data_IF_788712170105
#
_entry.id   IF_788712170105
#
_cell.length_a   1.000
_cell.length_b   1.000
_cell.length_c   1.000
_cell.angle_alpha   90.00
_cell.angle_beta   90.00
_cell.angle_gamma   90.00
#
_symmetry.space_group_name_H-M   'P 1'
#
loop_
_entity.id
_entity.type
_entity.pdbx_description
1 polymer ?
#
# COMPACT_ATOMS: atom_id res chain seq x y z
N UNK A 1 -14.04 51.11 32.77
CA UNK A 1 -14.46 50.44 31.63
C UNK A 1 -13.59 50.05 30.23
N UNK A 2 -13.26 51.35 29.82
CA UNK A 2 -11.80 51.02 28.73
C UNK A 2 -10.76 50.14 29.34
N UNK A 3 -10.52 49.46 30.26
CA UNK A 3 -9.29 48.63 30.45
C UNK A 3 -9.80 47.24 30.45
N UNK A 4 -10.94 47.13 30.91
CA UNK A 4 -11.43 45.73 30.55
C UNK A 4 -12.42 45.74 29.29
N UNK A 5 -11.76 46.65 28.49
CA UNK A 5 -12.03 45.90 27.07
C UNK A 5 -10.58 45.66 26.13
N UNK A 6 -9.86 46.46 26.44
CA UNK A 6 -8.23 45.76 25.99
C UNK A 6 -8.03 44.33 26.45
N UNK A 7 -8.04 44.32 27.86
CA UNK A 7 -7.94 42.89 28.27
C UNK A 7 -8.93 41.78 27.28
N UNK A 8 -10.34 42.15 26.82
CA UNK A 8 -10.92 40.85 26.10
C UNK A 8 -10.37 40.78 24.62
N UNK A 9 -10.04 42.01 24.23
CA UNK A 9 -9.84 41.93 22.64
C UNK A 9 -7.90 40.74 22.65
N UNK A 10 -7.03 41.07 23.86
CA UNK A 10 -6.15 40.64 23.83
C UNK A 10 -6.06 39.12 23.86
N UNK A 11 -7.20 38.66 24.79
CA UNK A 11 -7.33 37.35 24.97
C UNK A 11 -8.27 36.64 23.71
N UNK A 12 -9.17 37.40 23.42
CA UNK A 12 -9.29 36.95 21.63
C UNK A 12 -8.32 36.77 20.83
N UNK A 13 -7.36 37.54 20.57
CA UNK A 13 -5.86 36.94 20.07
C UNK A 13 -5.09 35.37 19.81
N UNK A 14 -5.52 35.20 20.93
CA UNK A 14 -4.64 33.72 21.66
C UNK A 14 -5.05 32.49 21.33
N UNK A 15 -6.89 32.61 21.01
CA UNK A 15 -7.45 31.51 20.64
C UNK A 15 -7.19 30.96 19.28
N UNK A 16 -6.25 31.71 18.65
CA UNK A 16 -6.17 31.58 17.00
C UNK A 16 -5.01 30.46 16.42
N UNK A 17 -4.10 30.31 17.26
CA UNK A 17 -3.11 29.33 17.48
C UNK A 17 -3.14 27.89 17.81
N UNK A 18 -3.80 27.74 19.02
CA UNK A 18 -4.26 26.00 18.50
C UNK A 18 -4.24 25.38 17.32
N UNK A 19 -2.79 25.32 16.95
CA UNK A 19 -3.01 24.47 15.92
C UNK A 19 -3.19 23.10 15.56
N UNK A 20 -3.96 22.83 15.23
CA UNK A 20 -4.79 21.58 14.91
C UNK A 20 -3.41 20.77 14.43
N UNK A 21 -2.76 19.39 14.85
CA UNK A 21 -2.28 18.45 14.69
C UNK A 21 -2.83 17.84 13.58
N UNK A 22 -3.33 18.20 12.39
CA UNK A 22 -3.94 17.42 11.84
C UNK A 22 -3.31 16.20 10.97
N UNK A 23 -3.93 14.89 11.52
CA UNK A 23 -3.62 13.45 11.26
C UNK A 23 -3.52 13.73 9.55
N UNK A 24 -2.29 13.95 9.34
CA UNK A 24 -2.03 13.33 7.84
C UNK A 24 -2.64 11.74 7.20
N UNK A 25 -3.37 11.58 6.87
CA UNK A 25 -4.05 10.57 5.74
C UNK A 25 -3.21 9.81 5.11
N UNK A 26 -2.70 8.93 4.50
CA UNK A 26 -1.96 8.39 3.59
C UNK A 26 -2.96 8.14 2.58
N UNK A 27 -4.23 7.99 2.69
CA UNK A 27 -4.85 8.17 1.83
C UNK A 27 -5.45 9.29 0.98
N UNK A 28 -5.49 9.94 1.71
CA UNK A 28 -5.89 11.48 1.26
C UNK A 28 -4.34 12.07 0.27
N UNK A 29 -3.36 11.58 0.66
CA UNK A 29 -1.96 11.91 -0.13
C UNK A 29 -1.96 11.30 -1.14
N UNK A 30 -2.52 9.73 -1.40
CA UNK A 30 -2.26 9.04 -2.33
C UNK A 30 -3.49 9.95 -3.19
N UNK A 31 -4.87 10.32 -3.06
CA UNK A 31 -5.85 10.87 -3.59
C UNK A 31 -4.84 12.22 -4.54
N UNK A 32 -4.29 13.12 -3.94
CA UNK A 32 -4.12 14.37 -3.87
C UNK A 32 -2.65 13.88 -4.94
N UNK A 33 -2.10 13.04 -5.02
CA UNK A 33 -0.84 12.50 -6.09
C UNK A 33 -1.89 11.87 -7.01
N UNK A 34 -2.60 11.64 -6.78
CA UNK A 34 -3.13 10.89 -8.30
C UNK A 34 -4.34 12.09 -9.04
N UNK A 35 -4.53 12.58 -8.63
CA UNK A 35 -5.19 14.05 -9.13
C UNK A 35 -4.27 14.71 -9.53
N UNK A 36 -3.02 14.74 -9.12
CA UNK A 36 -1.87 15.83 -9.72
C UNK A 36 -1.86 15.10 -11.32
N UNK A 37 -1.14 14.01 -10.93
CA UNK A 37 -0.84 13.36 -12.43
C UNK A 37 -2.29 13.55 -13.67
N UNK A 38 -3.34 13.26 -13.12
CA UNK A 38 -4.65 13.23 -13.75
C UNK A 38 -4.82 14.73 -14.34
N UNK A 39 -4.17 15.78 -13.69
CA UNK A 39 -4.37 17.27 -13.83
C UNK A 39 -3.72 17.30 -15.14
N UNK A 40 -2.34 16.80 -14.96
CA UNK A 40 -0.85 16.54 -16.25
C UNK A 40 -1.21 15.61 -17.25
N UNK A 41 -2.78 15.25 -17.66
CA UNK A 41 -3.54 14.27 -18.46
C UNK A 41 -2.41 12.54 -18.55
N UNK A 42 -2.19 12.14 -17.46
CA UNK A 42 -1.53 10.94 -17.25
C UNK A 42 -2.71 10.11 -16.56
N UNK A 43 -2.65 9.09 -17.68
CA UNK A 43 -3.88 8.24 -17.60
C UNK A 43 -3.25 6.58 -17.24
N UNK A 44 -2.30 6.71 -17.20
CA UNK A 44 -2.00 5.29 -17.25
C UNK A 44 -0.93 5.07 -15.81
N UNK A 45 -1.98 4.73 -14.36
CA UNK A 45 -1.35 4.63 -13.20
C UNK A 45 -1.45 2.66 -12.54
N UNK A 46 -0.57 2.37 -11.74
CA UNK A 46 -0.95 1.97 -10.73
C UNK A 46 0.06 2.08 -9.35
N UNK A 47 -1.41 1.51 -8.20
CA UNK A 47 -1.01 2.24 -6.73
C UNK A 47 -0.60 0.52 -6.57
N UNK A 48 0.08 0.66 -5.46
CA UNK A 48 0.60 -1.12 -5.09
C UNK A 48 0.96 -0.27 -3.78
N UNK A 49 0.07 -1.13 -2.27
CA UNK A 49 0.36 -1.06 -0.97
C UNK A 49 0.93 -2.46 -0.93
N UNK A 50 1.61 -2.82 0.22
CA UNK A 50 2.01 -3.87 0.90
C UNK A 50 1.65 -3.47 2.37
N UNK A 51 1.10 -4.00 3.27
CA UNK A 51 0.10 -3.87 5.03
C UNK A 51 0.41 -4.75 5.54
N UNK A 52 -0.30 -4.85 6.64
CA UNK A 52 -0.73 -5.50 7.46
C UNK A 52 -2.19 -5.49 7.91
N UNK A 53 -2.69 -6.24 7.70
CA UNK A 53 -4.41 -6.09 8.39
C UNK A 53 -4.28 -6.62 9.92
N UNK A 54 -4.71 -6.03 10.92
CA UNK A 54 -4.84 -6.39 12.01
C UNK A 54 -3.24 -6.23 12.97
N UNK A 55 -2.33 -5.96 12.45
CA UNK A 55 -0.82 -5.64 12.90
C UNK A 55 -1.44 -3.95 13.41
N UNK A 56 -0.84 -4.10 14.80
CA UNK A 56 -0.29 -2.44 15.71
C UNK A 56 0.29 -1.44 14.56
N UNK A 57 -0.87 -1.26 13.45
CA UNK A 57 -0.52 0.69 13.00
C UNK A 57 -0.36 1.40 14.83
N UNK A 58 0.79 1.79 14.89
CA UNK A 58 1.12 2.65 16.08
C UNK A 58 0.60 3.99 14.95
N UNK A 59 -0.26 4.26 15.75
CA UNK A 59 -1.29 5.69 14.62
C UNK A 59 -0.18 6.97 14.16
N UNK A 60 -0.85 6.99 13.46
CA UNK A 60 -0.45 8.33 12.92
C UNK A 60 -0.39 9.63 13.57
N UNK A 61 0.41 9.64 14.38
CA UNK A 61 0.85 10.75 15.44
C UNK A 61 2.23 11.68 14.74
N UNK A 62 2.39 12.55 14.63
CA UNK A 62 3.72 12.95 13.57
C UNK A 62 5.02 13.57 14.46
N UNK A 63 4.35 13.04 15.83
CA UNK A 63 5.78 12.15 16.46
C UNK A 63 6.55 11.06 16.47
N UNK A 64 5.88 10.11 15.84
CA UNK A 64 6.27 8.96 15.44
C UNK A 64 7.29 8.88 13.92
N UNK A 65 7.43 9.87 13.37
CA UNK A 65 8.07 10.04 12.17
C UNK A 65 9.92 10.07 12.76
N UNK A 66 10.05 9.78 13.97
CA UNK A 66 11.62 10.54 14.75
C UNK A 66 11.68 9.61 15.40
N UNK A 67 11.19 8.39 15.81
CA UNK A 67 11.43 7.60 17.08
C UNK A 67 13.23 6.92 16.80
N UNK A 68 13.90 7.75 17.39
CA UNK A 68 15.21 7.49 17.15
C UNK A 68 15.63 5.78 18.09
N UNK A 69 14.65 5.56 19.11
CA UNK A 69 14.45 4.50 20.05
C UNK A 69 14.55 3.02 19.39
N UNK A 70 13.55 3.21 18.40
CA UNK A 70 13.43 1.88 17.37
C UNK A 70 14.15 2.08 15.96
N UNK A 71 14.77 2.62 15.52
CA UNK A 71 14.98 3.17 13.86
C UNK A 71 14.09 2.56 13.20
N UNK A 72 12.74 2.47 13.53
CA UNK A 72 12.09 2.86 12.74
C UNK A 72 11.63 3.98 11.68
N UNK A 73 12.18 4.32 10.74
CA UNK A 73 11.71 5.36 9.85
C UNK A 73 10.66 4.75 8.66
N UNK A 74 9.45 5.39 8.68
CA UNK A 74 8.16 5.29 7.65
C UNK A 74 7.93 3.52 7.68
N UNK A 75 8.54 2.90 8.47
CA UNK A 75 7.91 1.61 8.81
C UNK A 75 6.77 1.22 9.30
N UNK A 76 6.14 2.26 10.17
CA UNK A 76 4.86 2.20 11.07
C UNK A 76 3.53 2.74 10.10
N UNK A 77 3.87 3.01 8.65
CA UNK A 77 3.14 3.57 8.20
C UNK A 77 2.51 2.89 6.63
N UNK A 78 3.19 2.05 6.87
CA UNK A 78 3.00 1.05 5.29
C UNK A 78 3.21 2.10 4.01
N UNK A 79 4.01 2.71 3.33
CA UNK A 79 4.25 3.46 2.28
C UNK A 79 3.45 3.30 0.99
N UNK A 80 2.98 3.88 0.39
CA UNK A 80 2.28 3.31 -0.76
C UNK A 80 2.95 3.57 -1.86
N UNK A 81 3.16 3.01 -2.74
CA UNK A 81 4.24 3.17 -3.96
C UNK A 81 3.08 3.58 -5.41
N UNK A 82 3.26 4.57 -6.42
CA UNK A 82 3.34 5.00 -7.43
C UNK A 82 3.59 4.61 -8.66
N UNK A 83 2.75 3.77 -9.60
CA UNK A 83 4.08 4.00 -10.54
C UNK A 83 2.73 4.45 -11.67
N UNK A 84 3.62 4.89 -12.84
CA UNK A 84 2.62 5.90 -13.75
C UNK A 84 3.80 6.12 -14.98
N UNK A 85 3.16 6.35 -16.08
CA UNK A 85 4.16 6.55 -17.32
C UNK A 85 3.22 7.74 -17.98
N UNK A 86 4.56 8.83 -18.57
CA UNK A 86 4.49 9.57 -18.93
C UNK A 86 5.51 9.23 -20.57
N UNK A 87 4.84 9.76 -21.99
CA UNK A 87 5.44 10.06 -23.05
C UNK A 87 6.39 8.46 -23.17
N UNK A 88 6.04 7.51 -22.68
CA UNK A 88 6.47 6.08 -23.05
C UNK A 88 7.41 5.50 -21.90
N UNK A 89 7.57 6.51 -20.99
CA UNK A 89 8.86 6.48 -19.12
C UNK A 89 7.78 5.94 -18.70
N UNK A 90 8.45 5.31 -17.65
CA UNK A 90 7.40 4.75 -16.16
C UNK A 90 8.30 5.37 -15.18
N UNK A 91 7.48 5.74 -14.16
CA UNK A 91 8.17 6.16 -13.17
C UNK A 91 7.45 5.53 -11.86
N UNK A 92 8.24 5.73 -10.40
CA UNK A 92 7.38 4.71 -8.80
C UNK A 92 7.95 6.30 -8.39
N UNK A 93 6.99 6.58 -7.17
CA UNK A 93 6.94 7.36 -6.56
C UNK A 93 6.42 7.02 -5.30
N UNK A 94 7.16 6.75 -4.08
CA UNK A 94 7.06 6.83 -2.78
C UNK A 94 5.99 7.40 -1.98
N UNK A 95 4.86 7.22 -1.47
CA UNK A 95 4.34 8.09 -0.82
C UNK A 95 4.49 7.60 0.98
N UNK A 96 4.32 8.71 1.94
CA UNK A 96 4.32 8.12 3.08
C UNK A 96 3.96 9.12 3.78
N UNK A 97 3.25 8.70 5.09
CA UNK A 97 3.22 10.12 5.71
C UNK A 97 3.95 11.27 6.63
N UNK A 98 5.36 10.45 6.69
CA UNK A 98 6.59 11.42 7.07
C UNK A 98 6.89 11.75 6.53
N UNK A 99 7.40 11.41 5.49
CA UNK A 99 8.61 11.82 4.62
C UNK A 99 8.02 12.20 2.39
N UNK A 100 8.31 13.18 2.19
CA UNK A 100 8.39 13.28 0.61
C UNK A 100 9.77 12.63 -0.40
N UNK A 101 9.02 12.23 -0.78
CA UNK A 101 10.00 11.55 -1.67
C UNK A 101 10.24 11.98 -3.16
N UNK A 102 11.38 11.75 -4.24
CA UNK A 102 11.71 12.23 -5.23
C UNK A 102 11.27 10.58 -5.96
N UNK A 103 10.28 11.69 -7.18
CA UNK A 103 10.43 10.63 -7.99
C UNK A 103 11.40 9.92 -9.01
N UNK A 104 11.57 8.30 -8.95
CA UNK A 104 12.66 7.60 -9.82
C UNK A 104 12.25 7.09 -11.46
N UNK A 105 13.09 7.40 -12.43
CA UNK A 105 12.26 6.24 -13.25
C UNK A 105 12.93 5.28 -13.12
N UNK A 106 12.15 4.30 -13.79
CA UNK A 106 12.23 2.46 -13.76
C UNK A 106 12.43 2.06 -15.07
N UNK A 107 13.64 1.41 -15.34
CA UNK A 107 13.83 0.70 -16.56
C UNK A 107 13.20 -1.11 -16.73
N UNK A 108 12.56 -1.51 -15.42
CA UNK A 108 12.00 -2.74 -15.35
C UNK A 108 10.46 -2.58 -15.17
N UNK A 109 9.93 -2.45 -15.99
CA UNK A 109 8.17 -1.80 -16.30
C UNK A 109 7.57 -3.17 -16.99
N UNK A 110 8.43 -4.62 -17.34
CA UNK A 110 7.27 -5.65 -17.81
C UNK A 110 6.29 -6.04 -17.12
N UNK A 111 6.10 -5.28 -16.08
CA UNK A 111 4.79 -5.72 -15.46
C UNK A 111 3.30 -4.81 -16.17
N UNK A 112 3.58 -3.86 -17.01
CA UNK A 112 3.02 -2.81 -17.57
C UNK A 112 2.46 -3.99 -18.75
N UNK A 113 3.24 -4.54 -19.55
CA UNK A 113 3.01 -5.92 -21.12
C UNK A 113 2.45 -6.70 -20.09
N UNK A 114 3.53 -7.46 -19.03
CA UNK A 114 2.23 -8.53 -18.45
C UNK A 114 0.35 -8.09 -17.91
N UNK A 115 0.13 -6.60 -17.61
CA UNK A 115 -0.70 -6.40 -17.09
C UNK A 115 -1.78 -5.44 -18.53
N UNK A 116 -1.42 -4.97 -19.45
CA UNK A 116 -1.72 -5.04 -20.85
C UNK A 116 -2.34 -6.35 -21.31
N UNK A 117 -1.44 -7.16 -21.71
CA UNK A 117 -2.01 -8.74 -21.81
C UNK A 117 -2.56 -9.58 -21.38
N UNK A 118 -3.10 -9.46 -20.11
CA UNK A 118 -3.58 -10.21 -19.49
C UNK A 118 -4.76 -9.62 -18.76
N UNK A 119 -5.44 -7.93 -19.27
CA UNK A 119 -6.17 -7.46 -18.28
C UNK A 119 -7.38 -7.93 -18.12
N UNK A 120 -8.11 -9.12 -18.92
CA UNK A 120 -9.41 -9.26 -18.71
C UNK A 120 -9.13 -10.61 -17.63
N UNK A 121 -8.09 -11.32 -17.60
CA UNK A 121 -7.65 -12.26 -17.12
C UNK A 121 -7.59 -12.36 -15.69
N UNK A 122 -6.25 -10.90 -15.49
CA UNK A 122 -6.76 -10.69 -14.24
C UNK A 122 -7.58 -10.10 -13.41
N UNK A 123 -8.31 -9.12 -14.05
CA UNK A 123 -10.02 -8.65 -13.51
C UNK A 123 -10.96 -9.81 -12.91
N UNK A 124 -10.52 -11.40 -13.75
CA UNK A 124 -11.49 -12.59 -13.97
C UNK A 124 -10.77 -13.52 -12.50
N UNK A 125 -9.86 -12.81 -12.33
CA UNK A 125 -8.84 -14.29 -11.59
C UNK A 125 -9.33 -13.88 -10.17
N UNK A 126 -9.67 -15.78 -9.42
CA UNK A 126 -10.22 -15.53 -8.02
C UNK A 126 -9.39 -16.37 -7.02
N UNK A 127 -8.57 -15.41 -6.42
CA UNK A 127 -7.66 -16.05 -5.30
C UNK A 127 -8.72 -17.04 -4.69
N UNK A 128 -8.15 -18.33 -4.18
CA UNK A 128 -9.20 -19.30 -3.60
C UNK A 128 -8.07 -19.21 -2.25
N UNK A 129 -9.34 -19.44 -1.24
CA UNK A 129 -8.87 -19.53 0.52
C UNK A 129 -7.54 -20.50 0.59
N UNK A 130 -7.10 -20.27 1.76
CA UNK A 130 -6.10 -21.53 2.05
C UNK A 130 -7.24 -22.76 2.63
N UNK A 131 -7.30 -23.73 2.05
CA UNK A 131 -8.20 -24.81 2.50
C UNK A 131 -7.42 -26.12 2.27
N UNK A 132 -7.59 -27.17 2.90
CA UNK A 132 -6.72 -28.46 3.40
C UNK A 132 -8.03 -29.14 3.41
N UNK A 133 -7.74 -31.22 3.34
CA UNK A 133 -8.44 -31.70 3.73
C UNK A 133 -7.74 -32.68 5.30
N UNK A 134 -8.49 -33.42 5.79
CA UNK A 134 -8.33 -34.24 7.16
C UNK A 134 -8.89 -35.33 7.25
N UNK A 135 -8.65 -36.27 7.42
CA UNK A 135 -9.30 -37.94 7.70
C UNK A 135 -9.63 -38.27 8.96
N UNK A 136 -10.85 -37.98 9.17
CA UNK A 136 -11.45 -38.22 10.93
C UNK A 136 -12.54 -39.45 10.72
N UNK A 137 -12.06 -40.60 11.42
CA UNK A 137 -13.35 -41.51 11.43
C UNK A 137 -13.23 -42.15 9.60
N UNK A 138 -12.13 -42.36 9.05
CA UNK A 138 -12.04 -42.76 7.49
C UNK A 138 -13.04 -41.88 6.53
N UNK A 139 -13.61 -40.71 7.40
CA UNK A 139 -14.49 -39.73 6.39
C UNK A 139 -13.20 -38.58 6.07
N UNK A 140 -13.19 -38.10 4.78
CA UNK A 140 -12.12 -36.93 4.41
C UNK A 140 -13.11 -35.73 4.25
N UNK A 141 -13.01 -34.87 5.37
CA UNK A 141 -13.42 -33.71 5.64
C UNK A 141 -12.83 -32.47 4.95
N UNK A 142 -12.72 -31.32 4.53
CA UNK A 142 -12.25 -30.35 3.57
C UNK A 142 -12.41 -29.14 4.80
N UNK A 143 -11.87 -28.22 5.10
CA UNK A 143 -11.79 -27.09 5.79
C UNK A 143 -11.44 -25.90 5.47
N UNK A 144 -11.56 -25.33 5.48
CA UNK A 144 -11.35 -23.46 5.15
C UNK A 144 -10.79 -22.64 6.21
N UNK A 145 -9.22 -22.42 6.41
CA UNK A 145 -8.84 -21.22 7.63
C UNK A 145 -8.62 -20.01 6.52
N UNK A 146 -8.91 -19.21 7.86
CA UNK A 146 -8.35 -17.81 7.69
C UNK A 146 -7.43 -16.91 8.94
N UNK A 147 -6.75 -16.43 8.37
CA UNK A 147 -5.90 -15.71 9.12
C UNK A 147 -6.29 -13.80 9.42
N UNK A 148 -6.75 -13.25 10.76
CA UNK A 148 -7.08 -12.01 11.62
C UNK A 148 -6.22 -11.54 11.52
N UNK A 149 -4.74 -11.72 11.09
CA UNK A 149 -3.26 -11.12 11.67
C UNK A 149 -2.47 -11.54 10.55
N UNK A 150 -2.49 -10.83 9.11
CA UNK A 150 -1.78 -11.32 8.21
C UNK A 150 -0.92 -9.95 7.16
N UNK A 151 0.07 -10.50 6.59
CA UNK A 151 0.61 -9.39 5.58
C UNK A 151 -0.60 -9.31 4.01
N UNK A 152 -0.98 -8.27 3.64
CA UNK A 152 -2.05 -8.04 2.46
C UNK A 152 -1.05 -7.21 1.73
N UNK A 153 -1.59 -7.33 0.55
CA UNK A 153 -1.02 -6.75 -0.78
C UNK A 153 -2.38 -6.48 -1.28
N UNK A 154 -2.19 -5.11 -2.00
CA UNK A 154 -3.03 -4.38 -3.15
C UNK A 154 -2.43 -3.66 -4.16
N UNK A 155 -2.91 -4.44 -5.26
CA UNK A 155 -2.93 -3.20 -6.09
C UNK A 155 -3.91 -2.49 -7.22
N UNK A 156 -3.94 -1.72 -7.52
CA UNK A 156 -4.70 -0.82 -8.21
C UNK A 156 -4.61 0.03 -9.44
N UNK A 157 -4.64 -0.97 -10.57
CA UNK A 157 -4.95 -0.25 -11.83
C UNK A 157 -5.68 0.44 -12.27
N UNK A 158 -5.41 2.12 -12.83
CA UNK A 158 -6.07 3.22 -13.17
C UNK A 158 -5.65 3.93 -14.48
N UNK A 159 -6.35 2.72 -15.75
CA UNK A 159 -6.14 3.09 -16.92
C UNK A 159 -7.06 3.93 -17.84
N UNK A 160 -7.25 5.16 -18.35
CA UNK A 160 -8.07 5.59 -19.06
C UNK A 160 -9.32 5.69 -18.35
N UNK A 161 -9.36 6.13 -17.17
CA UNK A 161 -10.47 5.63 -16.43
C UNK A 161 -11.04 5.00 -16.11
N UNK A 162 -10.64 3.60 -16.52
CA UNK A 162 -10.66 2.28 -16.28
C UNK A 162 -10.29 1.46 -14.83
N UNK A 163 -10.57 1.33 -14.19
CA UNK A 163 -10.24 1.31 -12.84
C UNK A 163 -10.29 -0.87 -12.25
N UNK A 164 -8.92 -1.55 -12.21
CA UNK A 164 -8.52 -2.04 -11.43
C UNK A 164 -8.37 -2.54 -10.92
N UNK A 165 -8.87 -3.38 -9.70
CA UNK A 165 -8.26 -3.55 -8.29
C UNK A 165 -8.16 -4.77 -7.74
N UNK A 166 -6.79 -5.74 -7.07
CA UNK A 166 -6.84 -6.90 -6.06
C UNK A 166 -6.27 -6.74 -4.92
N UNK A 167 -6.95 -7.31 -4.07
CA UNK A 167 -6.75 -7.25 -2.95
C UNK A 167 -6.02 -8.91 -2.41
N UNK A 168 -4.87 -8.99 -2.18
CA UNK A 168 -4.07 -10.48 -2.19
C UNK A 168 -3.81 -10.30 -0.49
N UNK A 169 -4.26 -11.33 0.33
CA UNK A 169 -3.97 -12.28 1.29
C UNK A 169 -2.68 -13.40 1.52
N UNK A 170 -2.03 -12.74 1.61
CA UNK A 170 -0.43 -13.60 1.26
C UNK A 170 -0.54 -14.64 2.25
N UNK A 171 -1.82 -14.75 3.22
CA UNK A 171 -1.50 -16.38 3.70
C UNK A 171 -1.98 -17.67 2.41
N UNK A 172 -2.86 -16.89 1.93
CA UNK A 172 -3.43 -17.90 0.69
C UNK A 172 -2.53 -18.12 0.07
N UNK A 173 -1.43 -17.65 -0.39
CA UNK A 173 -0.48 -18.16 -1.38
C UNK A 173 0.80 -19.47 -0.49
N UNK A 174 0.90 -19.42 0.97
CA UNK A 174 1.52 -20.30 1.18
C UNK A 174 1.67 -21.75 0.98
N UNK A 175 2.41 -22.50 1.22
CA UNK A 175 2.19 -24.31 0.85
C UNK A 175 1.64 -24.51 1.64
N UNK A 176 2.21 -24.50 2.85
CA UNK A 176 2.18 -25.45 3.99
C UNK A 176 2.46 -23.79 5.11
N UNK A 177 1.54 -24.40 6.44
CA UNK A 177 1.62 -23.64 7.25
C UNK A 177 1.90 -24.36 8.74
N UNK A 178 2.69 -24.46 9.69
CA UNK A 178 2.77 -24.92 11.02
C UNK A 178 1.82 -25.54 11.57
N UNK A 179 0.42 -24.80 11.84
CA UNK A 179 -0.48 -25.18 12.14
C UNK A 179 -1.70 -25.45 11.44
N UNK A 180 -1.44 -25.61 10.08
CA UNK A 180 -2.56 -26.16 9.10
C UNK A 180 -1.60 -27.30 7.96
N UNK A 181 -2.12 -28.48 7.61
CA UNK A 181 -2.16 -29.33 6.49
C UNK A 181 -1.86 -28.58 5.79
N UNK A 182 -1.37 -29.08 4.12
CA UNK A 182 -0.81 -28.49 2.92
C UNK A 182 -2.26 -27.88 2.37
N UNK A 183 -1.91 -26.54 1.97
CA UNK A 183 -3.00 -25.92 1.22
C UNK A 183 -3.38 -26.55 -0.36
N UNK A 184 -4.16 -27.04 -0.52
CA UNK A 184 -4.77 -27.83 -1.44
C UNK A 184 -4.87 -26.74 -2.75
N UNK A 185 -5.09 -25.30 -2.79
CA UNK A 185 -5.54 -24.48 -3.37
C UNK A 185 -3.50 -23.84 -4.03
N UNK A 186 -2.78 -24.25 -3.44
CA UNK A 186 -1.42 -23.65 -3.78
C UNK A 186 -1.09 -23.62 -4.75
N UNK A 187 -1.18 -24.34 -5.61
CA UNK A 187 -0.97 -24.61 -7.08
C UNK A 187 -1.55 -23.66 -8.10
N UNK A 188 -2.59 -23.32 -7.82
CA UNK A 188 -4.00 -22.82 -8.58
C UNK A 188 -3.63 -21.13 -8.15
N UNK A 189 -3.04 -20.76 -7.10
CA UNK A 189 -2.91 -19.20 -6.74
C UNK A 189 -1.43 -19.00 -7.15
N UNK A 190 -0.18 -19.78 -6.72
CA UNK A 190 0.47 -19.33 -7.60
C UNK A 190 0.70 -18.58 -9.03
N UNK A 191 -0.21 -19.51 -9.83
CA UNK A 191 -0.07 -19.67 -11.27
C UNK A 191 -0.92 -18.48 -11.81
N UNK A 192 -1.39 -17.74 -10.78
CA UNK A 192 -2.39 -16.13 -11.14
C UNK A 192 -1.47 -15.22 -11.71
N UNK A 193 -1.66 -14.50 -12.58
CA UNK A 193 -1.26 -13.25 -13.16
C UNK A 193 -1.60 -12.20 -12.43
N UNK A 194 -2.25 -12.16 -11.52
CA UNK A 194 -2.20 -11.09 -9.98
C UNK A 194 -1.05 -11.37 -9.13
N UNK A 195 -1.06 -13.02 -8.80
CA UNK A 195 0.50 -13.31 -7.96
C UNK A 195 2.25 -12.65 -9.08
N UNK A 196 1.90 -12.76 -10.15
CA UNK A 196 3.14 -12.75 -10.78
C UNK A 196 3.22 -11.15 -10.96
N UNK A 197 2.17 -10.27 -10.69
CA UNK A 197 2.33 -9.17 -10.72
C UNK A 197 2.35 -8.82 -9.14
N UNK A 198 2.14 -8.74 -7.88
CA UNK A 198 2.55 -8.69 -6.89
C UNK A 198 4.22 -9.17 -6.57
N UNK A 199 4.58 -9.71 -6.87
CA UNK A 199 5.83 -10.28 -6.91
C UNK A 199 7.02 -9.40 -8.03
N UNK A 200 6.46 -8.89 -8.93
CA UNK A 200 7.17 -7.52 -9.09
C UNK A 200 7.23 -6.48 -8.94
N UNK A 201 5.67 -6.37 -8.22
CA UNK A 201 6.22 -4.78 -7.46
C UNK A 201 6.83 -4.83 -6.39
N UNK A 202 6.42 -6.09 -5.34
CA UNK A 202 7.57 -6.60 -4.19
C UNK A 202 8.94 -6.74 -4.48
N UNK A 203 9.45 -6.90 -5.61
CA UNK A 203 10.68 -7.04 -6.14
C UNK A 203 11.49 -5.66 -6.19
N UNK A 204 10.60 -4.62 -7.08
CA UNK A 204 10.98 -3.26 -7.78
C UNK A 204 11.10 -3.03 -6.65
N UNK A 205 10.02 -2.65 -5.26
CA UNK A 205 10.06 -1.52 -4.33
C UNK A 205 10.97 -1.85 -3.36
N UNK A 206 11.17 -3.51 -2.96
CA UNK A 206 12.13 -3.63 -2.00
C UNK A 206 13.43 -3.82 -2.77
N UNK A 207 13.66 -3.81 -3.35
CA UNK A 207 15.53 -3.14 -4.29
C UNK A 207 15.57 -1.76 -3.95
N UNK A 208 14.54 -1.05 -4.61
CA UNK A 208 14.35 0.62 -4.48
C UNK A 208 15.01 0.96 -3.07
N UNK A 209 14.07 0.28 -1.96
CA UNK A 209 14.15 0.78 -0.58
C UNK A 209 15.47 0.34 -0.38
N UNK A 210 16.23 -1.19 -0.79
CA UNK A 210 17.47 -1.64 0.08
C UNK A 210 18.45 -0.95 -0.61
N UNK A 211 18.48 0.30 -2.04
CA UNK A 211 19.71 0.13 -2.29
C UNK A 211 19.43 1.85 -2.04
N UNK A 212 18.46 2.40 -1.08
CA UNK A 212 17.98 3.53 -0.91
C UNK A 212 18.07 4.60 -2.13
N UNK A 213 17.13 4.40 -3.10
CA UNK A 213 17.08 4.96 -4.41
C UNK A 213 15.84 6.01 -3.77
N UNK A 214 15.13 5.86 -3.19
CA UNK A 214 14.07 6.95 -2.50
C UNK A 214 15.03 8.09 -1.82
N UNK A 215 14.90 9.51 -2.60
CA UNK A 215 15.84 10.39 -2.02
C UNK A 215 14.56 11.60 -1.33
N UNK A 216 14.93 11.10 -0.03
CA UNK A 216 14.03 12.17 0.88
C UNK A 216 14.19 13.64 0.01
N UNK A 217 12.85 14.11 0.14
CA UNK A 217 12.64 15.66 -0.63
C UNK A 217 13.26 16.82 0.84
N UNK A 218 12.02 16.50 1.50
CA UNK A 218 11.25 17.32 3.03
C UNK A 218 10.98 16.20 4.14
N UNK A 219 11.06 16.74 4.92
CA UNK A 219 9.43 16.17 6.51
C UNK A 219 7.78 16.84 5.79
N UNK A 220 6.88 15.93 5.85
CA UNK A 220 5.44 16.51 6.31
C UNK A 220 5.49 17.05 7.44
#
# INVERSE_FOLDING_TARGET
MKIIFFLFISFMTFFGNAQTNQKISIDELVSNFIKELQTQKIDTICVYKDYCVGCRQTTSDSTLCYSKEFGLNDILSYPVYIFWKKKGETYLNKISTCFEFSKMSISKNTFWDIYFSNEKKIKSEVIKDYQYETIENSKKTKYTTSVDHGGSQNFKFMINGIIIEKEIISFNFIKKDDYFPSNMNYDHNIKLKSKLLIDIFENITSEAEKNNTFKKIKSR
#
